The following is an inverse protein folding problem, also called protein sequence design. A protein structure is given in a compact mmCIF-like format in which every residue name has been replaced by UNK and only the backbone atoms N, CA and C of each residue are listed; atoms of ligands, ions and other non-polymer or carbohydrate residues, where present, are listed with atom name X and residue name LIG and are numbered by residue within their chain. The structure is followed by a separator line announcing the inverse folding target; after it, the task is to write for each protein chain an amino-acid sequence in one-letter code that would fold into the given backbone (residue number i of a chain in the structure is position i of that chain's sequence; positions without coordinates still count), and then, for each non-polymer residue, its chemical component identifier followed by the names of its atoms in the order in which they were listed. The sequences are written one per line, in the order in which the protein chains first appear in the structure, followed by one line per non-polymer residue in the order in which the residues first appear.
data_IF_791552334885
#
_entry.id   IF_791552334885
#
_cell.length_a   1.000
_cell.length_b   1.000
_cell.length_c   1.000
_cell.angle_alpha   90.00
_cell.angle_beta   90.00
_cell.angle_gamma   90.00
#
_symmetry.space_group_name_H-M   'P 1'
#
loop_
_entity.id
_entity.type
_entity.pdbx_description
1 polymer ?
#
# COMPACT_ATOMS: atom_id res chain seq x y z
N UNK A 1 -28.34 -5.42 46.98
CA UNK A 1 -29.98 -5.01 46.23
C UNK A 1 -29.95 -5.47 44.72
N UNK A 2 -30.85 -5.99 43.71
CA UNK A 2 -29.99 -6.23 42.55
C UNK A 2 -30.85 -4.95 41.86
N UNK A 3 -30.77 -4.34 40.73
CA UNK A 3 -32.07 -3.70 39.72
C UNK A 3 -31.00 -3.90 38.46
N UNK A 4 -32.11 -4.99 37.85
CA UNK A 4 -31.87 -5.42 36.34
C UNK A 4 -32.45 -4.17 35.57
N UNK A 5 -32.14 -3.38 34.30
CA UNK A 5 -32.71 -2.94 33.49
C UNK A 5 -32.43 -3.70 32.22
N UNK A 6 -33.04 -4.64 31.79
CA UNK A 6 -33.23 -5.06 30.35
C UNK A 6 -33.93 -4.48 29.22
N UNK A 7 -33.54 -3.72 28.95
CA UNK A 7 -34.28 -2.75 27.43
C UNK A 7 -33.96 -3.20 25.88
N UNK A 8 -34.75 -4.26 25.38
CA UNK A 8 -34.32 -4.63 24.13
C UNK A 8 -35.07 -3.88 23.15
N UNK A 9 -34.58 -3.54 21.79
CA UNK A 9 -35.07 -3.36 20.98
C UNK A 9 -36.12 -1.91 20.55
N UNK A 10 -35.42 -1.30 19.67
CA UNK A 10 -35.96 -0.26 18.91
C UNK A 10 -35.30 -0.50 17.28
N UNK A 11 -35.52 -0.91 16.51
CA UNK A 11 -34.80 -0.84 15.01
C UNK A 11 -35.76 -0.09 14.53
N UNK A 12 -35.06 0.90 13.79
CA UNK A 12 -35.36 1.49 12.73
C UNK A 12 -33.92 2.13 11.59
N UNK A 13 -33.53 1.38 10.84
CA UNK A 13 -34.13 1.33 9.55
C UNK A 13 -33.59 2.50 9.10
N UNK A 14 -32.78 2.76 7.50
CA UNK A 14 -32.86 3.80 6.38
C UNK A 14 -31.30 4.54 6.32
N UNK A 15 -31.01 3.50 5.41
CA UNK A 15 -30.26 4.60 4.68
C UNK A 15 -29.57 3.40 3.23
N UNK A 16 -31.05 3.30 2.64
CA UNK A 16 -31.03 3.64 1.15
C UNK A 16 -29.79 4.21 0.53
N UNK A 17 -28.79 3.36 -0.48
CA UNK A 17 -29.16 2.59 -1.94
C UNK A 17 -28.79 3.48 -2.77
N UNK A 18 -28.11 2.96 -3.65
CA UNK A 18 -27.54 3.62 -4.85
C UNK A 18 -26.28 3.04 -5.25
N UNK A 19 -26.72 1.51 -5.81
CA UNK A 19 -25.72 0.55 -6.28
C UNK A 19 -26.57 0.05 -8.27
N UNK A 20 -25.98 1.55 -9.09
CA UNK A 20 -25.55 1.01 -10.40
C UNK A 20 -27.27 -0.04 -11.16
N UNK A 21 -27.94 0.92 -11.68
CA UNK A 21 -28.05 0.34 -12.55
C UNK A 21 -28.08 0.44 -13.86
N UNK A 22 -28.48 -0.10 -14.90
CA UNK A 22 -27.72 -0.14 -16.29
C UNK A 22 -26.66 -1.38 -17.14
N UNK A 23 -27.26 -2.18 -17.03
CA UNK A 23 -26.66 -3.42 -17.81
C UNK A 23 -27.26 -2.74 -19.15
N UNK A 24 -27.13 -3.09 -20.38
CA UNK A 24 -27.53 -3.19 -21.79
C UNK A 24 -27.95 -1.60 -22.83
N UNK A 25 -26.97 -1.59 -23.73
CA UNK A 25 -27.41 -1.50 -25.05
C UNK A 25 -26.35 -1.63 -26.09
N UNK A 26 -26.66 -2.09 -27.61
CA UNK A 26 -25.97 -2.77 -28.57
C UNK A 26 -25.39 -1.69 -29.36
N UNK A 27 -24.84 -2.74 -30.28
CA UNK A 27 -23.94 -2.16 -31.71
C UNK A 27 -24.35 -0.54 -32.05
N UNK A 28 -23.12 -0.08 -32.74
CA UNK A 28 -23.49 1.06 -34.02
C UNK A 28 -23.66 2.38 -33.36
N UNK A 29 -22.54 3.19 -33.18
CA UNK A 29 -22.07 4.36 -34.47
C UNK A 29 -21.53 5.36 -33.88
N UNK A 30 -20.42 5.57 -34.17
CA UNK A 30 -19.64 6.97 -34.47
C UNK A 30 -20.54 8.19 -34.22
N UNK A 31 -20.27 9.46 -33.59
CA UNK A 31 -19.36 10.68 -34.48
C UNK A 31 -18.16 11.00 -33.13
N UNK A 32 -16.68 11.18 -33.52
CA UNK A 32 -15.88 12.31 -33.26
C UNK A 32 -15.48 13.13 -32.12
N UNK A 33 -14.46 13.38 -31.67
CA UNK A 33 -13.73 13.43 -30.58
C UNK A 33 -13.68 15.06 -29.67
N UNK A 34 -12.96 14.75 -28.31
CA UNK A 34 -12.41 15.90 -27.75
C UNK A 34 -13.61 16.89 -26.51
N UNK A 35 -13.07 17.24 -25.43
CA UNK A 35 -11.56 17.95 -25.25
C UNK A 35 -11.16 16.53 -24.28
N UNK A 36 -9.79 16.37 -24.29
CA UNK A 36 -8.73 15.84 -23.58
C UNK A 36 -8.57 16.81 -22.23
N UNK A 37 -9.80 15.75 -21.38
CA UNK A 37 -8.99 15.94 -19.78
C UNK A 37 -7.42 15.65 -19.65
N UNK A 38 -7.13 16.80 -19.74
CA UNK A 38 -5.56 17.01 -18.95
C UNK A 38 -5.25 16.41 -17.70
N UNK A 39 -5.06 14.71 -17.82
CA UNK A 39 -5.20 14.30 -16.37
C UNK A 39 -3.63 14.14 -16.67
N UNK A 40 -3.28 15.47 -15.93
CA UNK A 40 -1.91 15.86 -15.46
C UNK A 40 -1.28 14.32 -14.70
N UNK A 41 -0.36 13.46 -15.32
CA UNK A 41 -0.34 12.29 -14.90
C UNK A 41 1.56 13.18 -14.47
N UNK A 42 1.12 13.21 -13.26
CA UNK A 42 2.54 13.40 -12.28
C UNK A 42 3.40 12.13 -12.54
N UNK A 43 4.13 12.76 -13.75
CA UNK A 43 5.28 11.57 -14.15
C UNK A 43 6.24 11.59 -12.71
N UNK A 44 5.99 10.56 -11.71
CA UNK A 44 6.48 10.27 -10.73
C UNK A 44 8.21 10.32 -10.98
N UNK A 45 9.01 10.72 -10.73
CA UNK A 45 10.37 10.56 -10.94
C UNK A 45 11.22 9.33 -11.67
N UNK A 46 11.39 8.78 -12.55
CA UNK A 46 11.83 7.27 -12.80
C UNK A 46 13.24 7.30 -12.12
N UNK A 47 12.83 6.51 -10.80
CA UNK A 47 13.86 6.03 -10.20
C UNK A 47 14.27 4.88 -11.18
N UNK A 48 15.69 4.85 -11.58
CA UNK A 48 16.63 3.68 -12.01
C UNK A 48 16.53 2.62 -10.92
N UNK A 49 16.25 1.28 -11.23
CA UNK A 49 16.50 0.34 -10.53
C UNK A 49 18.34 -0.27 -10.52
N UNK A 50 18.72 -0.03 -9.62
CA UNK A 50 20.22 -0.82 -9.18
C UNK A 50 20.51 -1.86 -10.11
N UNK A 51 21.44 -2.24 -10.15
CA UNK A 51 21.93 -3.70 -11.18
C UNK A 51 21.84 -5.10 -10.59
N UNK A 52 20.71 -5.33 -10.05
CA UNK A 52 20.38 -6.37 -9.38
C UNK A 52 19.16 -6.39 -8.67
N UNK A 53 18.66 -7.07 -7.60
CA UNK A 53 17.66 -7.62 -6.98
C UNK A 53 18.35 -7.16 -5.23
N UNK A 54 17.68 -6.88 -4.69
CA UNK A 54 18.08 -6.82 -2.88
C UNK A 54 18.67 -8.01 -2.24
N UNK A 55 20.31 -8.43 -2.89
CA UNK A 55 20.95 -9.28 -1.33
C UNK A 55 20.10 -9.22 -0.23
N UNK A 56 19.56 -10.16 0.29
CA UNK A 56 19.27 -10.20 1.57
C UNK A 56 20.30 -10.90 2.70
N UNK A 57 20.96 -10.21 3.52
CA UNK A 57 22.02 -10.64 4.66
C UNK A 57 21.56 -10.25 5.58
N UNK A 58 21.18 -11.01 6.38
CA UNK A 58 20.42 -10.04 7.77
C UNK A 58 21.16 -10.15 8.93
N UNK A 59 22.61 -10.54 8.91
CA UNK A 59 23.67 -9.68 9.70
C UNK A 59 23.93 -8.55 9.26
N UNK A 60 24.29 -8.64 7.70
CA UNK A 60 24.48 -7.25 7.63
C UNK A 60 23.56 -6.13 7.87
N UNK A 61 22.07 -6.14 7.39
CA UNK A 61 21.21 -5.63 7.65
C UNK A 61 21.07 -5.04 9.52
N UNK A 62 21.46 -6.16 10.21
CA UNK A 62 21.11 -5.88 11.62
C UNK A 62 22.34 -4.91 12.20
N UNK A 63 23.17 -5.17 11.56
CA UNK A 63 24.96 -4.40 11.93
C UNK A 63 24.31 -2.87 11.46
N UNK A 64 24.03 -3.11 10.23
CA UNK A 64 23.99 -0.96 9.39
C UNK A 64 22.35 -1.11 10.82
N UNK A 65 21.44 -1.51 10.93
CA UNK A 65 20.40 -1.00 11.83
C UNK A 65 20.93 -0.31 13.07
N UNK A 66 21.79 -1.16 13.81
CA UNK A 66 22.37 -1.02 14.65
C UNK A 66 23.08 0.09 14.69
N UNK A 67 23.84 0.64 13.71
CA UNK A 67 24.90 1.34 13.17
C UNK A 67 24.51 3.09 13.15
N UNK A 68 23.19 2.74 12.46
CA UNK A 68 22.14 3.74 12.31
C UNK A 68 21.21 4.04 13.74
N UNK A 69 20.97 3.51 14.83
CA UNK A 69 20.66 3.69 15.94
C UNK A 69 19.17 3.41 15.64
N UNK A 70 18.51 2.70 14.97
CA UNK A 70 17.35 1.82 14.63
C UNK A 70 17.20 0.65 15.61
N UNK A 71 17.88 0.09 15.55
CA UNK A 71 18.45 -1.13 16.37
C UNK A 71 18.92 -0.81 17.55
N UNK A 72 18.37 -0.62 18.99
CA UNK A 72 19.33 -0.02 19.92
C UNK A 72 19.39 -1.47 21.27
N UNK A 73 20.32 -1.20 22.01
CA UNK A 73 20.84 -2.52 22.95
C UNK A 73 19.88 -2.69 23.90
N UNK A 74 18.80 -1.41 24.24
CA UNK A 74 17.96 -1.68 25.18
C UNK A 74 16.35 -2.29 24.43
N UNK A 75 16.25 -3.00 23.15
CA UNK A 75 15.58 -3.44 22.57
C UNK A 75 15.29 -4.90 22.94
N UNK A 76 14.09 -5.66 22.77
CA UNK A 76 14.07 -6.76 23.06
C UNK A 76 14.70 -7.87 21.52
N UNK A 77 15.27 -9.27 21.63
CA UNK A 77 15.86 -9.78 20.41
C UNK A 77 14.56 -9.74 19.67
N UNK A 78 12.94 -10.06 20.31
CA UNK A 78 12.03 -9.96 19.08
C UNK A 78 11.56 -8.74 18.28
N UNK A 79 11.63 -7.84 18.89
CA UNK A 79 11.62 -6.38 18.39
C UNK A 79 12.77 -5.89 17.24
N UNK A 80 13.93 -6.57 17.80
CA UNK A 80 15.20 -6.22 16.89
C UNK A 80 14.92 -6.92 15.39
N UNK A 81 14.54 -8.08 15.72
CA UNK A 81 14.06 -9.10 14.40
C UNK A 81 13.01 -8.50 13.59
N UNK A 82 11.53 -8.00 13.98
CA UNK A 82 10.72 -7.15 13.57
C UNK A 82 11.31 -6.30 12.64
N UNK A 83 12.57 -5.36 13.56
CA UNK A 83 12.81 -4.02 12.37
C UNK A 83 13.45 -4.64 11.47
N UNK A 84 14.67 -5.73 11.34
CA UNK A 84 15.49 -6.54 10.56
C UNK A 84 14.51 -6.84 9.41
N UNK A 85 13.19 -7.82 9.59
CA UNK A 85 12.43 -7.87 8.67
C UNK A 85 11.87 -6.98 7.72
N UNK A 86 11.16 -5.63 8.39
CA UNK A 86 10.24 -4.52 7.69
C UNK A 86 11.45 -4.01 7.16
N UNK A 87 13.03 -3.93 7.44
CA UNK A 87 13.45 -3.47 6.26
C UNK A 87 13.70 -3.97 5.45
N UNK A 88 13.99 -5.15 5.13
CA UNK A 88 14.12 -6.45 4.14
C UNK A 88 12.70 -6.16 3.22
N UNK A 89 11.55 -6.11 3.92
CA UNK A 89 10.07 -6.07 2.88
C UNK A 89 10.19 -3.93 2.33
N UNK A 90 10.40 -3.58 2.78
CA UNK A 90 10.53 -2.32 2.46
C UNK A 90 11.57 -2.30 1.54
N UNK A 91 12.74 -2.68 1.48
CA UNK A 91 13.48 -2.94 0.00
C UNK A 91 13.10 -3.59 -0.76
N UNK A 92 12.41 -4.45 -0.86
CA UNK A 92 11.82 -5.57 -1.49
C UNK A 92 10.34 -5.22 -2.75
N UNK A 93 9.89 -4.19 -1.03
CA UNK A 93 8.74 -3.23 -1.77
C UNK A 93 9.58 -2.35 -3.00
N UNK A 94 10.43 -1.49 -2.76
CA UNK A 94 10.81 -0.53 -3.12
C UNK A 94 11.60 -0.71 -4.55
N UNK A 95 12.22 -2.19 -4.75
CA UNK A 95 12.61 -2.87 -5.68
C UNK A 95 11.35 -3.05 -6.78
N UNK A 96 10.52 -3.65 -6.29
CA UNK A 96 9.38 -3.85 -6.91
C UNK A 96 8.34 -3.18 -8.27
N UNK A 97 8.19 -1.81 -6.93
CA UNK A 97 7.89 -0.40 -7.65
C UNK A 97 8.90 0.13 -8.46
N UNK A 98 10.49 -0.17 -8.36
CA UNK A 98 11.23 0.60 -9.48
C UNK A 98 10.86 0.18 -10.80
N UNK A 99 10.51 0.59 -11.82
CA UNK A 99 10.87 0.92 -13.35
C UNK A 99 11.85 -0.41 -14.09
N UNK A 100 12.29 -1.52 -13.99
CA UNK A 100 12.69 -2.30 -14.47
C UNK A 100 13.10 -2.07 -16.00
N UNK A 101 14.08 -1.37 -16.51
CA UNK A 101 14.39 -1.28 -18.13
C UNK A 101 15.01 0.42 -18.44
N UNK A 102 14.63 0.89 -17.24
CA UNK A 102 15.28 2.61 -17.60
C UNK A 102 16.22 2.54 -16.79
N UNK A 103 17.38 2.54 -18.19
CA UNK A 103 19.09 2.71 -17.97
C UNK A 103 19.10 4.21 -18.17
N UNK A 104 19.72 5.01 -17.28
CA UNK A 104 20.17 6.40 -17.21
C UNK A 104 21.18 6.71 -18.28
#
# INVERSE_FOLDING_TARGET
MKVSIVWASIAIILLSGLTACQAETPASSEPAPAPSSTTATSTAPLIPCGSGAPRVDREQIYARLQANGVITPQMTPADAEQLVTQYIQQRQQAYQRCLKGVKP
#
